data_IF_248161093214
#
_entry.id   IF_248161093214
#
_cell.length_a   1.000
_cell.length_b   1.000
_cell.length_c   1.000
_cell.angle_alpha   90.00
_cell.angle_beta   90.00
_cell.angle_gamma   90.00
#
_symmetry.space_group_name_H-M   'P 1'
#
loop_
_entity.id
_entity.type
_entity.pdbx_description
1 polymer ?
#
# COMPACT_ATOMS: atom_id res chain seq x y z
N UNK A 1 47.97 66.53 -1.88
CA UNK A 1 49.47 67.32 -2.70
C UNK A 1 50.33 66.49 -3.60
N UNK A 2 51.01 66.80 -4.20
CA UNK A 2 51.46 65.98 -5.84
C UNK A 2 52.46 64.86 -5.73
N UNK A 3 52.62 64.25 -6.36
CA UNK A 3 52.19 63.64 -7.98
C UNK A 3 52.97 62.81 -9.05
N UNK A 4 52.97 62.92 -10.09
CA UNK A 4 53.62 62.51 -11.11
C UNK A 4 53.93 60.91 -11.81
N UNK A 5 53.02 60.80 -12.71
CA UNK A 5 53.40 59.44 -13.84
C UNK A 5 54.96 59.74 -14.52
N UNK A 6 54.89 58.45 -14.35
CA UNK A 6 55.86 58.03 -15.90
C UNK A 6 55.34 56.66 -17.35
N UNK A 7 55.30 57.75 -18.00
CA UNK A 7 54.80 57.15 -19.64
C UNK A 7 56.44 56.25 -19.94
N UNK A 8 55.81 55.23 -20.93
CA UNK A 8 56.64 55.12 -21.99
C UNK A 8 56.04 53.46 -22.58
N UNK A 9 55.38 53.72 -23.78
CA UNK A 9 55.28 53.61 -24.84
C UNK A 9 55.30 52.17 -25.49
N UNK A 10 54.61 51.97 -26.40
CA UNK A 10 54.87 51.24 -27.68
C UNK A 10 53.01 50.66 -27.94
N UNK A 11 52.85 51.07 -29.17
CA UNK A 11 51.87 50.23 -30.15
C UNK A 11 50.93 50.69 -30.46
N UNK A 12 49.91 50.87 -31.31
CA UNK A 12 48.87 51.24 -31.43
C UNK A 12 48.24 50.57 -32.58
N UNK A 13 46.66 50.82 -31.86
CA UNK A 13 45.46 50.70 -33.00
C UNK A 13 44.06 51.06 -32.47
N UNK A 14 43.38 52.26 -33.15
CA UNK A 14 42.45 53.22 -33.04
C UNK A 14 41.34 52.73 -33.45
N UNK A 15 40.11 52.72 -32.57
CA UNK A 15 38.79 52.85 -33.24
C UNK A 15 37.95 54.25 -32.51
N UNK A 16 37.17 54.93 -32.69
CA UNK A 16 36.73 56.49 -32.18
C UNK A 16 35.36 55.72 -31.46
N UNK A 17 34.78 56.46 -30.50
CA UNK A 17 33.88 56.36 -29.96
C UNK A 17 33.37 57.65 -29.33
N UNK A 18 32.72 58.31 -29.95
CA UNK A 18 32.53 59.89 -29.00
C UNK A 18 31.58 59.63 -27.35
N UNK A 19 31.64 59.98 -26.68
CA UNK A 19 30.56 60.06 -25.33
C UNK A 19 29.54 61.04 -25.81
N UNK A 20 28.30 60.98 -26.11
CA UNK A 20 27.36 62.01 -25.55
C UNK A 20 26.70 61.16 -24.33
N UNK A 21 26.70 62.46 -23.03
CA UNK A 21 25.89 62.13 -21.97
C UNK A 21 24.61 62.23 -22.52
N UNK A 22 23.75 60.81 -22.81
CA UNK A 22 22.27 61.05 -22.81
C UNK A 22 21.62 60.87 -21.49
N UNK A 23 20.79 61.60 -20.09
CA UNK A 23 20.27 61.55 -19.22
C UNK A 23 18.89 60.58 -19.69
N UNK A 24 18.87 59.27 -19.72
CA UNK A 24 17.94 58.77 -20.27
C UNK A 24 16.97 58.41 -18.64
N UNK A 25 15.13 58.70 -19.63
CA UNK A 25 14.63 59.12 -17.88
C UNK A 25 14.15 57.75 -17.62
N UNK A 26 14.13 58.09 -16.02
CA UNK A 26 13.70 57.17 -14.94
C UNK A 26 13.05 56.10 -15.36
N UNK A 27 13.62 54.78 -15.41
CA UNK A 27 12.33 53.72 -15.71
C UNK A 27 11.61 53.13 -14.74
N UNK A 28 10.78 53.61 -14.99
CA UNK A 28 9.12 53.79 -14.55
C UNK A 28 9.42 52.14 -13.95
N UNK A 29 9.61 51.70 -12.56
CA UNK A 29 8.73 50.77 -12.06
C UNK A 29 7.44 49.98 -12.64
N UNK A 30 8.00 48.84 -13.45
CA UNK A 30 6.97 48.22 -14.53
C UNK A 30 5.53 47.65 -13.30
N UNK A 31 4.26 47.88 -14.05
CA UNK A 31 3.23 47.79 -12.75
C UNK A 31 3.24 46.74 -12.62
N UNK A 32 2.98 46.58 -10.78
CA UNK A 32 2.69 45.88 -10.12
C UNK A 32 2.19 44.39 -10.77
N UNK A 33 3.12 43.17 -11.02
CA UNK A 33 2.13 41.96 -11.31
C UNK A 33 1.33 41.70 -9.98
N UNK A 34 0.33 42.44 -10.15
CA UNK A 34 -0.94 42.01 -9.41
C UNK A 34 -0.98 40.60 -9.44
N UNK A 35 -0.84 39.96 -8.30
CA UNK A 35 -1.50 38.42 -8.22
C UNK A 35 -2.09 38.01 -9.04
N UNK A 36 -2.44 37.49 -9.77
CA UNK A 36 -3.35 36.81 -10.59
C UNK A 36 -4.23 36.17 -9.39
N UNK A 37 -5.35 36.29 -9.03
CA UNK A 37 -5.92 35.34 -7.95
C UNK A 37 -6.20 34.10 -8.55
N UNK A 38 -5.76 33.13 -7.52
CA UNK A 38 -6.20 32.05 -8.26
C UNK A 38 -6.72 30.67 -7.14
N UNK A 39 -7.00 29.50 -7.50
CA UNK A 39 -7.86 28.56 -6.79
C UNK A 39 -7.28 27.80 -5.70
N UNK A 40 -7.82 27.38 -4.52
CA UNK A 40 -7.22 26.45 -3.84
C UNK A 40 -8.14 25.23 -3.88
N UNK A 41 -7.67 24.16 -3.45
CA UNK A 41 -8.63 23.04 -2.82
C UNK A 41 -8.39 21.83 -1.81
N UNK A 42 -9.25 22.24 -1.30
CA UNK A 42 -9.08 21.39 0.33
C UNK A 42 -10.13 20.14 0.20
N UNK A 43 -9.56 18.99 1.12
CA UNK A 43 -10.45 17.81 1.23
C UNK A 43 -9.90 17.20 2.05
N UNK A 44 -10.51 16.01 2.14
CA UNK A 44 -9.91 15.12 2.94
C UNK A 44 -10.26 13.50 2.40
N UNK A 45 -9.13 12.61 2.28
CA UNK A 45 -9.56 11.46 1.49
C UNK A 45 -9.81 10.06 2.73
N UNK A 46 -10.95 9.22 1.95
CA UNK A 46 -11.69 8.30 2.99
C UNK A 46 -11.30 7.21 2.24
N UNK A 47 -11.32 5.93 3.08
CA UNK A 47 -11.39 4.66 2.69
C UNK A 47 -12.82 4.33 1.98
N UNK A 48 -13.27 3.37 1.38
CA UNK A 48 -14.43 2.75 0.83
C UNK A 48 -15.20 2.13 1.54
N UNK A 49 -16.92 3.39 1.81
CA UNK A 49 -17.24 3.46 2.29
C UNK A 49 -17.27 3.44 4.15
N UNK A 50 -16.26 4.56 4.20
CA UNK A 50 -16.06 4.62 5.56
C UNK A 50 -15.35 6.35 5.89
N UNK A 51 -16.37 7.01 4.75
CA UNK A 51 -16.21 8.50 4.88
C UNK A 51 -17.75 8.90 6.25
N UNK A 52 -17.53 10.13 6.42
CA UNK A 52 -18.30 10.96 7.15
C UNK A 52 -20.10 10.62 6.40
N UNK A 53 -21.20 10.00 7.64
CA UNK A 53 -22.28 9.72 7.34
C UNK A 53 -22.51 8.23 6.63
N UNK A 54 -21.42 7.69 6.52
CA UNK A 54 -21.16 5.98 6.10
C UNK A 54 -21.16 5.34 7.23
N UNK A 55 -20.28 5.98 8.02
CA UNK A 55 -20.33 5.43 9.90
C UNK A 55 -20.88 6.08 10.98
N UNK A 56 -20.42 5.55 11.90
CA UNK A 56 -20.64 6.49 13.03
C UNK A 56 -19.70 7.42 13.54
N UNK A 57 -20.37 8.88 13.80
CA UNK A 57 -19.07 9.74 13.82
C UNK A 57 -18.00 9.49 14.49
N UNK A 58 -17.31 9.71 14.16
CA UNK A 58 -15.46 10.01 14.96
C UNK A 58 -15.10 8.67 14.35
N UNK A 59 -15.40 7.22 13.78
CA UNK A 59 -15.10 6.04 13.69
C UNK A 59 -14.55 6.28 11.71
N UNK A 60 -14.82 6.96 11.26
CA UNK A 60 -14.30 7.68 10.07
C UNK A 60 -12.87 6.91 9.32
N UNK A 61 -12.63 6.60 8.76
CA UNK A 61 -11.36 5.98 8.03
C UNK A 61 -10.77 7.12 7.11
N UNK A 62 -9.96 8.11 7.54
CA UNK A 62 -8.64 8.67 6.34
C UNK A 62 -8.11 7.67 5.64
N UNK A 63 -7.39 7.97 4.85
CA UNK A 63 -6.64 7.58 3.81
C UNK A 63 -5.38 8.31 3.73
N UNK A 64 -4.19 8.08 4.61
CA UNK A 64 -3.20 8.37 4.74
C UNK A 64 -2.04 8.33 3.26
N UNK A 65 -1.58 9.08 2.31
CA UNK A 65 -0.69 9.16 1.36
C UNK A 65 -1.22 8.52 0.18
N UNK A 66 -2.27 8.80 0.37
CA UNK A 66 -3.26 9.33 -0.89
C UNK A 66 -2.73 10.26 -2.15
N UNK A 67 -2.50 9.71 -3.07
CA UNK A 67 -1.62 10.46 -4.56
C UNK A 67 -3.39 11.49 -4.82
N UNK A 68 -2.87 12.66 -4.55
CA UNK A 68 -4.41 13.85 -5.10
C UNK A 68 -3.71 15.04 -5.87
N UNK A 69 -4.04 15.08 -7.51
CA UNK A 69 -3.76 15.98 -7.95
C UNK A 69 -5.00 16.58 -9.33
N UNK A 70 -5.02 17.86 -9.65
CA UNK A 70 -5.53 18.04 -10.64
C UNK A 70 -4.91 18.09 -12.28
N UNK A 71 -5.65 17.64 -13.04
CA UNK A 71 -5.15 17.52 -14.65
C UNK A 71 -5.76 18.07 -15.96
N UNK A 72 -5.58 18.37 -17.16
CA UNK A 72 -6.34 19.16 -17.70
C UNK A 72 -7.46 17.90 -18.52
N UNK A 73 -6.20 17.11 -18.62
CA UNK A 73 -6.33 15.33 -19.58
C UNK A 73 -7.04 14.24 -17.88
N UNK A 74 -8.14 13.75 -18.85
CA UNK A 74 -8.73 12.45 -18.07
C UNK A 74 -7.14 11.49 -17.46
N UNK A 75 -6.73 10.98 -16.72
CA UNK A 75 -5.78 10.15 -16.22
C UNK A 75 -6.22 8.79 -17.37
N UNK A 76 -5.21 8.12 -18.40
CA UNK A 76 -5.34 6.90 -18.36
C UNK A 76 -5.75 5.63 -17.43
N UNK A 77 -6.89 4.64 -18.06
CA UNK A 77 -7.11 3.72 -17.14
C UNK A 77 -6.10 2.82 -16.57
N UNK A 78 -6.50 2.22 -15.46
CA UNK A 78 -5.85 1.30 -14.50
C UNK A 78 -6.11 -0.15 -15.71
N UNK A 79 -4.97 -0.56 -15.57
CA UNK A 79 -4.99 -1.98 -16.34
C UNK A 79 -5.64 -2.61 -14.95
N UNK A 80 -6.52 -3.65 -15.90
CA UNK A 80 -7.54 -4.81 -15.07
C UNK A 80 -7.48 -6.14 -14.58
N UNK A 81 -5.65 -6.45 -14.74
CA UNK A 81 -4.92 -7.29 -14.33
C UNK A 81 -3.55 -7.04 -13.68
N UNK A 82 -2.77 -7.90 -13.32
CA UNK A 82 -1.65 -7.50 -12.56
C UNK A 82 -0.24 -6.37 -13.69
N UNK A 83 -0.01 -6.01 -12.96
CA UNK A 83 1.02 -4.93 -13.90
C UNK A 83 2.17 -4.37 -12.76
N UNK A 84 3.21 -4.18 -13.48
CA UNK A 84 4.21 -3.21 -12.84
C UNK A 84 4.02 -1.90 -12.73
N UNK A 85 3.24 -1.43 -11.44
CA UNK A 85 3.48 0.11 -11.33
C UNK A 85 4.93 1.30 -10.88
N UNK A 86 5.46 1.77 -11.34
CA UNK A 86 6.64 2.35 -10.72
C UNK A 86 6.03 3.94 -10.37
N UNK A 87 7.00 4.34 -9.50
CA UNK A 87 6.30 5.46 -9.21
C UNK A 87 6.57 7.09 -10.16
N UNK A 88 7.68 6.61 -10.52
CA UNK A 88 7.72 7.87 -12.09
C UNK A 88 6.16 8.29 -12.93
N UNK A 89 5.43 7.85 -12.91
CA UNK A 89 3.91 7.94 -13.28
C UNK A 89 3.41 8.32 -12.75
N UNK A 90 3.64 9.19 -11.36
CA UNK A 90 2.63 10.25 -10.95
C UNK A 90 3.11 11.75 -11.53
N UNK A 91 2.06 12.43 -11.30
CA UNK A 91 2.46 13.85 -11.70
C UNK A 91 3.43 14.36 -11.00
N UNK A 92 4.28 15.60 -11.19
CA UNK A 92 5.18 16.13 -10.59
C UNK A 92 4.42 17.18 -9.77
N UNK A 93 3.15 17.30 -9.96
CA UNK A 93 2.00 18.58 -9.29
C UNK A 93 1.42 17.63 -8.24
N UNK A 94 1.57 16.20 -8.07
CA UNK A 94 0.63 15.49 -6.88
C UNK A 94 1.20 16.00 -5.77
N UNK A 95 0.58 15.54 -4.82
CA UNK A 95 0.67 15.96 -3.60
C UNK A 95 0.20 14.40 -2.94
N UNK A 96 0.42 14.58 -1.29
CA UNK A 96 0.25 12.72 -0.83
C UNK A 96 -0.93 13.54 0.27
N UNK A 97 -1.95 12.57 0.93
CA UNK A 97 -2.95 13.20 1.74
C UNK A 97 -1.82 12.89 2.91
N UNK A 98 -2.31 13.59 3.91
CA UNK A 98 -1.77 13.70 5.62
C UNK A 98 -2.81 12.31 6.60
N UNK A 99 -2.07 12.28 7.36
CA UNK A 99 -2.17 11.05 8.65
C UNK A 99 -3.87 10.98 8.85
N UNK A 100 -4.00 12.60 8.35
CA UNK A 100 -6.03 12.25 8.70
C UNK A 100 -6.51 12.37 7.55
N UNK A 101 -6.13 11.99 6.17
CA UNK A 101 -6.70 11.98 5.45
C UNK A 101 -6.28 13.86 4.67
N UNK A 102 -5.81 14.81 4.85
CA UNK A 102 -6.44 16.16 4.83
C UNK A 102 -5.63 16.16 3.40
N UNK A 103 -5.88 17.33 2.62
CA UNK A 103 -5.17 18.03 1.35
C UNK A 103 -4.88 19.48 0.96
N UNK A 104 -4.03 19.91 0.63
CA UNK A 104 -3.99 21.01 0.18
C UNK A 104 -3.53 21.06 -1.37
N UNK A 105 -4.37 21.97 -2.44
CA UNK A 105 -3.63 20.97 -3.56
C UNK A 105 -4.08 23.70 -4.12
N UNK A 106 -2.99 23.62 -4.82
CA UNK A 106 -2.99 25.23 -5.16
C UNK A 106 -1.64 25.50 -5.28
N UNK A 107 -1.38 26.86 -5.82
CA UNK A 107 -2.23 27.55 -6.53
C UNK A 107 -2.84 27.53 -7.65
N UNK A 108 -4.62 26.91 -8.35
CA UNK A 108 -4.34 27.04 -9.50
C UNK A 108 -5.12 28.02 -10.35
N UNK A 109 -5.21 28.17 -11.75
CA UNK A 109 -5.99 28.96 -12.16
C UNK A 109 -7.73 28.50 -12.18
N UNK A 110 -8.65 29.75 -12.73
CA UNK A 110 -9.50 29.58 -12.35
C UNK A 110 -10.15 28.29 -14.00
N UNK A 111 -11.04 26.92 -13.52
CA UNK A 111 -10.99 26.53 -15.17
C UNK A 111 -11.98 24.86 -14.69
N UNK A 112 -11.95 23.87 -15.51
CA UNK A 112 -12.55 22.66 -15.16
C UNK A 112 -11.43 22.01 -15.49
N UNK A 113 -11.22 20.72 -14.47
CA UNK A 113 -10.08 19.93 -14.45
C UNK A 113 -10.40 18.47 -13.80
N UNK A 114 -9.58 17.78 -14.16
CA UNK A 114 -9.92 16.13 -13.52
C UNK A 114 -9.17 16.12 -12.05
N UNK A 115 -10.16 15.90 -11.05
CA UNK A 115 -9.70 15.92 -9.77
C UNK A 115 -9.27 14.51 -9.50
N UNK A 116 -7.76 14.15 -9.44
CA UNK A 116 -7.87 12.30 -9.27
C UNK A 116 -7.15 12.41 -7.79
N UNK A 117 -7.49 11.48 -7.57
CA UNK A 117 -7.48 10.79 -5.59
C UNK A 117 -7.10 9.35 -6.11
N UNK A 118 -5.47 8.85 -5.74
CA UNK A 118 -5.52 7.24 -6.12
C UNK A 118 -4.37 7.08 -5.44
N UNK A 119 -4.57 6.19 -4.06
CA UNK A 119 -3.68 4.97 -3.28
C UNK A 119 -3.84 3.53 -3.34
N UNK A 120 -2.85 3.19 -4.19
CA UNK A 120 -2.65 2.21 -5.48
C UNK A 120 -3.30 2.24 -6.62
N UNK A 121 -4.39 0.76 -6.15
CA UNK A 121 -5.43 0.43 -7.72
C UNK A 121 -6.88 0.98 -7.05
N UNK A 122 -6.76 1.35 -5.92
CA UNK A 122 -7.98 2.17 -5.62
C UNK A 122 -7.97 3.65 -6.32
N UNK A 123 -9.26 4.12 -7.37
CA UNK A 123 -9.09 5.68 -7.64
C UNK A 123 -10.32 5.85 -7.93
N UNK A 124 -10.84 7.28 -7.65
CA UNK A 124 -11.29 8.26 -8.21
C UNK A 124 -11.08 9.47 -8.73
N UNK A 125 -11.70 9.39 -10.05
CA UNK A 125 -11.58 10.64 -11.20
C UNK A 125 -12.60 11.17 -11.40
N UNK A 126 -12.80 12.66 -11.23
CA UNK A 126 -14.38 13.26 -11.57
C UNK A 126 -13.97 15.09 -12.08
N UNK A 127 -14.94 15.20 -13.18
CA UNK A 127 -14.50 16.42 -13.30
C UNK A 127 -14.90 17.50 -12.26
N UNK A 128 -14.32 18.78 -11.38
CA UNK A 128 -14.31 19.65 -10.76
C UNK A 128 -13.79 21.19 -11.41
N UNK A 129 -14.91 22.32 -11.11
CA UNK A 129 -14.74 23.14 -11.67
C UNK A 129 -14.48 24.17 -10.67
N UNK A 130 -13.25 25.07 -10.72
CA UNK A 130 -13.06 26.05 -9.90
C UNK A 130 -12.80 27.23 -10.13
N UNK A 131 -13.44 28.33 -9.17
CA UNK A 131 -13.48 29.19 -9.41
C UNK A 131 -12.13 30.03 -8.07
N UNK A 132 -12.18 31.23 -8.40
CA UNK A 132 -10.91 31.73 -7.61
C UNK A 132 -11.41 31.48 -6.30
N UNK A 133 -10.60 31.29 -5.46
CA UNK A 133 -10.97 30.80 -4.03
C UNK A 133 -10.48 29.73 -3.46
N UNK A 134 -11.07 29.48 -2.27
CA UNK A 134 -10.95 28.02 -1.81
C UNK A 134 -12.36 27.17 -2.00
N UNK A 135 -11.84 26.44 -3.13
CA UNK A 135 -13.09 24.97 -2.75
C UNK A 135 -12.29 23.63 -1.98
N UNK A 136 -13.49 23.66 -1.06
CA UNK A 136 -13.67 22.53 0.01
C UNK A 136 -14.65 21.67 -0.49
N UNK A 137 -13.86 20.38 -0.75
CA UNK A 137 -14.70 19.30 -1.33
C UNK A 137 -14.86 18.59 0.00
N UNK A 138 -16.26 18.07 -0.21
CA UNK A 138 -16.81 17.25 0.42
C UNK A 138 -16.67 15.69 0.49
N UNK A 139 -16.64 14.72 1.37
CA UNK A 139 -16.80 13.73 1.65
C UNK A 139 -16.76 12.59 0.71
N UNK A 140 -18.13 13.15 -0.17
CA UNK A 140 -18.78 11.83 -1.41
C UNK A 140 -17.63 12.40 -2.53
N UNK A 141 -17.07 14.06 -2.14
CA UNK A 141 -16.25 13.94 -3.98
C UNK A 141 -14.58 13.45 -3.35
N UNK A 142 -14.73 12.73 -2.29
CA UNK A 142 -13.16 12.52 -1.99
C UNK A 142 -12.97 11.04 -1.24
N UNK A 143 -14.07 10.37 -0.96
CA UNK A 143 -14.06 8.87 -0.65
C UNK A 143 -13.47 8.07 -1.77
N UNK A 144 -12.60 6.94 -1.49
CA UNK A 144 -12.30 5.96 -2.73
C UNK A 144 -13.73 5.26 -3.22
N UNK A 145 -13.46 4.31 -4.32
CA UNK A 145 -15.08 3.63 -4.63
C UNK A 145 -14.90 2.16 -4.35
N UNK A 146 -16.09 1.79 -3.61
CA UNK A 146 -15.95 0.71 -3.25
C UNK A 146 -17.18 -0.38 -4.47
N UNK A 147 -16.98 0.25 -5.59
CA UNK A 147 -17.92 -0.73 -6.89
C UNK A 147 -16.53 0.05 -7.88
N UNK A 148 -16.09 -0.84 -8.65
CA UNK A 148 -15.94 -0.25 -10.02
C UNK A 148 -16.31 -0.38 -10.85
N UNK A 149 -16.56 1.04 -11.64
CA UNK A 149 -17.31 1.53 -12.37
C UNK A 149 -16.16 2.50 -13.77
N UNK A 150 -15.16 2.34 -14.45
CA UNK A 150 -14.21 3.03 -15.16
C UNK A 150 -15.25 3.96 -15.79
N UNK A 151 -16.03 3.83 -16.02
CA UNK A 151 -17.24 4.79 -17.30
C UNK A 151 -16.99 6.27 -16.32
N UNK A 152 -17.28 6.01 -15.21
CA UNK A 152 -17.64 7.15 -13.97
C UNK A 152 -15.96 7.02 -13.23
N UNK A 153 -15.15 6.75 -13.53
CA UNK A 153 -13.71 7.27 -12.82
C UNK A 153 -13.75 6.24 -11.48
N UNK A 154 -14.46 5.44 -11.15
CA UNK A 154 -14.26 4.72 -10.14
C UNK A 154 -13.18 3.21 -10.76
N UNK A 155 -12.29 3.15 -10.11
CA UNK A 155 -11.46 1.88 -9.52
C UNK A 155 -10.96 1.50 -8.70
N UNK A 156 -11.34 -0.03 -8.31
CA UNK A 156 -11.28 -0.63 -7.43
C UNK A 156 -10.35 -2.15 -7.96
N UNK A 157 -9.28 -2.25 -6.98
CA UNK A 157 -8.20 -3.61 -7.25
C UNK A 157 -9.09 -4.97 -7.46
N UNK A 158 -8.86 -5.37 -8.45
CA UNK A 158 -9.24 -7.08 -8.40
C UNK A 158 -8.82 -7.97 -7.35
N UNK A 159 -9.23 -8.50 -6.46
CA UNK A 159 -9.19 -9.23 -5.70
C UNK A 159 -9.11 -10.63 -5.71
N UNK A 160 -8.37 -11.52 -5.21
CA UNK A 160 -9.49 -13.01 -4.98
C UNK A 160 -8.60 -12.99 -3.81
N UNK A 161 -9.60 -13.94 -3.00
CA UNK A 161 -9.29 -14.39 -1.30
C UNK A 161 -9.44 -15.85 -1.18
N UNK A 162 -8.56 -16.83 -1.07
CA UNK A 162 -8.49 -17.96 -0.89
C UNK A 162 -9.17 -18.28 0.98
N UNK A 163 -10.28 -18.59 0.69
CA UNK A 163 -11.34 -18.45 2.26
C UNK A 163 -10.86 -19.67 3.06
N UNK A 164 -10.21 -19.29 4.14
CA UNK A 164 -10.21 -20.26 5.32
C UNK A 164 -11.19 -20.38 6.27
N UNK A 165 -10.63 -21.66 7.19
CA UNK A 165 -11.92 -22.26 8.00
C UNK A 165 -11.32 -20.70 9.21
N UNK A 166 -10.87 -19.97 8.99
CA UNK A 166 -10.18 -19.50 10.12
C UNK A 166 -9.84 -17.60 9.66
N UNK A 167 -9.79 -16.82 10.59
CA UNK A 167 -9.53 -15.70 9.78
C UNK A 167 -10.79 -15.00 8.96
N UNK A 168 -11.65 -14.47 9.37
CA UNK A 168 -12.64 -14.04 8.07
C UNK A 168 -12.52 -12.42 7.29
N UNK A 169 -11.15 -12.50 7.03
CA UNK A 169 -10.61 -10.99 6.37
C UNK A 169 -11.48 -10.77 5.35
N UNK A 170 -12.53 -11.51 4.97
CA UNK A 170 -13.49 -11.31 4.28
C UNK A 170 -14.72 -10.55 4.30
N UNK A 171 -15.02 -10.47 6.08
CA UNK A 171 -15.79 -9.47 6.97
C UNK A 171 -15.36 -8.32 6.76
N UNK A 172 -13.11 -7.84 7.07
CA UNK A 172 -13.05 -6.72 6.67
C UNK A 172 -13.58 -5.94 5.45
N UNK A 173 -13.40 -6.93 4.37
CA UNK A 173 -13.37 -6.34 3.42
C UNK A 173 -14.98 -5.83 2.82
N UNK A 174 -16.05 -6.63 3.25
CA UNK A 174 -17.71 -6.35 3.07
C UNK A 174 -17.65 -4.93 4.12
N UNK A 175 -17.26 -4.55 5.55
CA UNK A 175 -17.60 -3.68 5.89
C UNK A 175 -16.89 -2.58 5.71
N UNK A 176 -16.04 -2.73 4.62
CA UNK A 176 -15.68 -1.97 2.99
C UNK A 176 -16.77 -1.64 1.94
N UNK A 177 -17.59 -2.19 1.86
CA UNK A 177 -18.65 -2.25 0.97
C UNK A 177 -18.00 -3.40 -0.53
N UNK A 178 -16.74 -4.01 0.15
CA UNK A 178 -16.24 -4.45 -1.30
C UNK A 178 -16.98 -6.32 -0.97
N UNK A 179 -17.65 -6.20 -1.97
CA UNK A 179 -19.08 -7.40 -1.79
C UNK A 179 -20.06 -7.18 -0.87
N UNK A 180 -20.91 -8.27 -0.66
CA UNK A 180 -22.17 -8.38 0.05
C UNK A 180 -21.76 -8.54 1.46
N UNK A 181 -22.33 -7.73 2.42
CA UNK A 181 -22.34 -7.67 4.05
C UNK A 181 -23.37 -7.29 4.90
N UNK A 182 -23.50 -8.35 5.60
CA UNK A 182 -24.97 -8.72 6.08
C UNK A 182 -24.23 -7.79 7.73
N UNK A 183 -24.71 -6.24 7.84
CA UNK A 183 -24.72 -5.81 9.16
C UNK A 183 -25.06 -5.63 10.46
N UNK A 184 -26.09 -7.08 10.54
CA UNK A 184 -26.75 -7.32 11.65
C UNK A 184 -25.86 -8.77 12.41
N UNK A 185 -25.51 -9.25 11.48
CA UNK A 185 -24.57 -10.64 11.43
C UNK A 185 -23.09 -10.32 11.53
N UNK A 186 -22.74 -8.69 11.10
CA UNK A 186 -21.42 -8.66 11.19
C UNK A 186 -20.43 -10.25 9.94
N UNK A 187 -21.21 -10.38 8.93
CA UNK A 187 -20.76 -11.27 8.17
C UNK A 187 -20.30 -11.06 6.56
N UNK A 188 -19.76 -11.13 5.86
CA UNK A 188 -19.47 -11.45 4.18
C UNK A 188 -20.64 -12.26 4.11
N UNK A 189 -21.62 -11.68 2.99
CA UNK A 189 -22.69 -12.21 2.77
C UNK A 189 -22.29 -13.22 1.29
N UNK A 190 -21.19 -12.85 0.66
CA UNK A 190 -20.48 -13.35 -0.64
C UNK A 190 -19.99 -12.30 -1.49
N UNK A 191 -19.48 -13.18 -2.43
CA UNK A 191 -18.26 -12.13 -3.59
C UNK A 191 -19.14 -10.98 -4.03
N UNK A 192 -18.37 -10.12 -4.90
CA UNK A 192 -19.28 -9.52 -5.36
C UNK A 192 -18.51 -8.34 -5.88
N UNK A 193 -18.33 -7.59 -7.44
CA UNK A 193 -18.05 -6.48 -8.65
C UNK A 193 -16.33 -7.19 -8.53
N UNK A 194 -15.61 -6.64 -7.71
CA UNK A 194 -13.70 -6.88 -8.30
C UNK A 194 -13.19 -8.45 -6.83
N UNK A 195 -14.37 -8.85 -6.03
CA UNK A 195 -13.99 -10.00 -5.47
C UNK A 195 -13.97 -10.97 -5.85
N UNK A 196 -13.49 -11.80 -6.23
CA UNK A 196 -13.42 -13.61 -6.44
C UNK A 196 -13.31 -14.11 -4.45
N UNK A 197 -13.74 -15.29 -4.42
CA UNK A 197 -13.36 -16.24 -3.40
C UNK A 197 -12.62 -17.60 -4.04
N UNK A 198 -11.79 -18.26 -3.49
CA UNK A 198 -11.57 -19.61 -3.84
C UNK A 198 -11.74 -20.45 -2.75
N UNK A 199 -12.10 -21.56 -2.13
CA UNK A 199 -11.78 -22.67 -1.23
C UNK A 199 -10.47 -22.86 -1.12
N UNK A 200 -9.87 -22.49 0.41
CA UNK A 200 -8.84 -22.97 0.78
C UNK A 200 -9.26 -23.85 2.42
N UNK A 201 -10.56 -24.34 2.19
CA UNK A 201 -10.82 -25.39 3.60
C UNK A 201 -12.24 -24.60 3.84
N UNK A 202 -12.33 -23.88 2.91
CA UNK A 202 -14.14 -22.91 3.17
C UNK A 202 -14.52 -22.30 2.03
N UNK A 203 -15.60 -22.48 1.23
CA UNK A 203 -16.30 -22.26 0.26
C UNK A 203 -17.71 -21.46 0.57
N UNK A 204 -17.40 -20.37 -0.47
CA UNK A 204 -18.96 -19.74 -0.16
C UNK A 204 -19.43 -20.59 -1.45
N UNK A 205 -21.51 -20.07 -2.09
CA UNK A 205 -21.66 -19.55 -3.08
C UNK A 205 -21.03 -18.95 -3.73
N UNK A 206 -20.84 -19.41 -4.70
CA UNK A 206 -20.47 -18.37 -6.03
C UNK A 206 -18.50 -18.17 -5.91
N UNK A 207 -17.82 -19.56 -5.25
CA UNK A 207 -16.77 -19.58 -5.11
C UNK A 207 -16.05 -20.20 -6.60
N UNK A 208 -14.98 -19.79 -6.77
CA UNK A 208 -14.06 -19.23 -8.59
C UNK A 208 -14.00 -21.04 -8.99
N UNK A 209 -13.81 -21.85 -7.65
CA UNK A 209 -12.82 -22.97 -7.41
C UNK A 209 -12.18 -22.90 -6.64
N UNK A 210 -11.11 -24.21 -6.41
CA UNK A 210 -10.13 -23.82 -5.27
C UNK A 210 -8.80 -23.03 -5.43
N UNK A 211 -8.16 -22.83 -4.42
CA UNK A 211 -6.43 -22.20 -4.03
C UNK A 211 -5.63 -23.45 -4.77
N UNK A 212 -5.95 -24.93 -5.31
CA UNK A 212 -5.31 -25.20 -5.84
C UNK A 212 -5.56 -24.80 -7.75
N UNK A 213 -6.87 -24.31 -8.07
CA UNK A 213 -6.67 -24.17 -9.07
C UNK A 213 -6.24 -22.67 -9.24
N UNK A 214 -6.09 -21.79 -8.40
CA UNK A 214 -5.76 -20.53 -8.86
C UNK A 214 -4.19 -20.62 -8.70
N UNK A 215 -3.39 -20.97 -7.87
CA UNK A 215 -1.75 -21.41 -7.37
C UNK A 215 -1.39 -21.91 -8.74
N UNK A 216 -2.11 -23.10 -9.46
CA UNK A 216 -1.80 -24.41 -10.87
C UNK A 216 -1.84 -23.15 -12.06
N UNK A 217 -2.45 -22.10 -11.62
CA UNK A 217 -2.93 -21.43 -13.08
C UNK A 217 -2.85 -19.95 -13.29
N UNK A 218 -1.05 -19.21 -13.38
CA UNK A 218 -0.46 -18.35 -13.95
C UNK A 218 -1.56 -16.91 -14.38
N UNK A 219 -1.77 -17.78 -15.50
CA UNK A 219 -2.99 -16.48 -16.11
C UNK A 219 -4.15 -16.59 -15.09
N UNK A 220 -4.47 -17.64 -14.42
CA UNK A 220 -5.57 -17.05 -13.06
C UNK A 220 -4.72 -16.17 -12.16
N UNK A 221 -4.06 -16.34 -11.90
CA UNK A 221 -3.35 -15.58 -10.95
C UNK A 221 -3.45 -13.71 -11.32
N UNK A 222 -2.71 -13.77 -12.88
CA UNK A 222 -2.67 -12.88 -13.20
C UNK A 222 -3.66 -11.84 -13.12
N UNK A 223 -4.99 -12.22 -13.04
CA UNK A 223 -6.00 -11.36 -13.39
C UNK A 223 -6.45 -10.78 -12.17
N UNK A 224 -5.55 -10.56 -11.09
CA UNK A 224 -5.51 -10.18 -9.59
C UNK A 224 -4.81 -8.97 -9.08
N UNK A 225 -4.69 -8.33 -9.05
CA UNK A 225 -4.14 -6.94 -8.37
C UNK A 225 -3.62 -7.49 -6.99
N UNK A 226 -4.60 -8.22 -6.14
CA UNK A 226 -4.00 -8.94 -4.98
C UNK A 226 -4.80 -10.06 -4.43
N UNK A 227 -3.75 -10.97 -3.98
CA UNK A 227 -4.08 -12.41 -3.59
C UNK A 227 -4.18 -12.29 -2.19
N UNK A 228 -5.48 -12.84 -1.72
CA UNK A 228 -5.47 -12.57 -0.16
C UNK A 228 -5.48 -14.10 -0.22
N UNK A 229 -5.17 -14.74 1.28
CA UNK A 229 -4.20 -16.17 1.81
C UNK A 229 -4.50 -15.45 3.36
N UNK A 230 -5.83 -15.73 4.11
CA UNK A 230 -6.25 -15.95 5.43
C UNK A 230 -5.90 -17.36 5.89
N UNK A 231 -5.88 -17.44 7.11
CA UNK A 231 -5.45 -18.44 7.82
C UNK A 231 -6.73 -19.80 7.86
N UNK A 232 -6.32 -20.89 6.99
CA UNK A 232 -6.64 -21.72 6.90
C UNK A 232 -6.25 -23.32 7.85
N UNK A 233 -7.61 -24.65 7.91
CA UNK A 233 -6.40 -25.56 8.57
C UNK A 233 -6.16 -26.43 7.25
N UNK A 234 -4.87 -26.18 6.48
CA UNK A 234 -3.70 -26.70 5.89
C UNK A 234 -4.43 -28.17 4.76
N UNK A 235 -5.33 -27.92 4.51
CA UNK A 235 -5.31 -29.64 3.58
C UNK A 235 -4.94 -29.39 2.62
N UNK A 236 -5.77 -28.17 1.66
CA UNK A 236 -5.83 -27.88 0.03
C UNK A 236 -4.71 -26.85 -0.28
N UNK A 237 -4.04 -25.88 0.06
CA UNK A 237 -3.08 -25.05 0.17
C UNK A 237 -1.91 -25.49 -0.07
N UNK A 238 -1.40 -26.38 0.94
CA UNK A 238 -0.33 -26.52 1.62
C UNK A 238 0.08 -27.70 0.13
N UNK A 239 -0.54 -28.72 -0.20
CA UNK A 239 -0.07 -30.01 -0.64
C UNK A 239 0.20 -29.39 -2.10
N UNK A 240 -0.05 -28.54 -2.82
CA UNK A 240 0.36 -27.69 -3.73
C UNK A 240 1.93 -27.07 -3.78
N UNK A 241 1.94 -26.66 -2.48
CA UNK A 241 3.38 -25.33 -2.45
C UNK A 241 4.28 -26.53 -2.31
N UNK A 242 4.35 -27.84 -2.71
CA UNK A 242 5.80 -28.32 -3.13
C UNK A 242 5.78 -28.38 -4.43
N UNK A 243 5.18 -28.09 -4.92
CA UNK A 243 5.28 -27.99 -6.59
C UNK A 243 6.12 -27.39 -7.21
N UNK A 244 7.22 -27.43 -8.06
CA UNK A 244 8.44 -26.38 -7.98
C UNK A 244 7.75 -25.36 -9.26
N UNK A 245 6.66 -26.00 -10.21
CA UNK A 245 5.88 -25.20 -10.78
C UNK A 245 4.74 -24.00 -10.08
N UNK A 246 4.11 -24.82 -9.24
CA UNK A 246 3.12 -23.91 -8.57
C UNK A 246 3.88 -23.16 -7.91
N UNK A 247 5.47 -23.22 -7.37
CA UNK A 247 6.46 -21.57 -6.54
C UNK A 247 6.50 -21.21 -7.32
N UNK A 248 6.80 -21.53 -8.45
CA UNK A 248 7.68 -20.12 -9.78
C UNK A 248 6.23 -19.41 -10.63
N UNK A 249 5.25 -19.97 -10.13
CA UNK A 249 3.99 -19.39 -10.57
C UNK A 249 4.12 -18.16 -9.41
N UNK A 250 3.97 -18.58 -8.33
CA UNK A 250 3.75 -17.53 -7.29
C UNK A 250 5.10 -16.18 -6.93
N UNK A 251 6.04 -16.74 -6.87
CA UNK A 251 7.17 -15.90 -7.86
C UNK A 251 7.10 -15.24 -8.73
N UNK A 252 6.48 -15.57 -10.15
CA UNK A 252 5.92 -15.05 -11.55
C UNK A 252 5.39 -13.69 -11.08
N UNK A 253 3.99 -14.40 -10.33
CA UNK A 253 2.77 -13.63 -10.03
C UNK A 253 3.74 -12.15 -9.50
N UNK A 254 4.41 -12.26 -8.37
CA UNK A 254 4.97 -11.27 -7.35
C UNK A 254 5.66 -10.18 -8.27
N UNK A 255 6.58 -11.12 -9.23
CA UNK A 255 7.37 -10.07 -9.89
C UNK A 255 6.82 -9.52 -10.96
N UNK A 256 5.98 -10.01 -11.64
CA UNK A 256 4.96 -8.73 -12.45
C UNK A 256 3.83 -8.10 -11.72
N UNK A 257 4.25 -7.65 -10.42
CA UNK A 257 3.92 -6.54 -9.86
C UNK A 257 2.30 -7.31 -9.06
N UNK A 258 1.96 -8.25 -8.80
CA UNK A 258 0.83 -9.06 -8.60
C UNK A 258 1.33 -9.04 -6.34
N UNK A 259 0.58 -9.42 -5.55
CA UNK A 259 0.24 -8.75 -4.65
C UNK A 259 -0.08 -10.01 -3.47
N UNK A 260 0.82 -10.69 -2.51
CA UNK A 260 0.18 -11.57 -1.93
C UNK A 260 0.26 -10.69 -0.33
N UNK A 261 -1.50 -11.11 0.30
CA UNK A 261 -1.60 -10.82 1.82
C UNK A 261 -1.79 -11.99 2.20
N UNK A 262 -1.03 -11.98 3.31
CA UNK A 262 -0.98 -14.04 3.65
C UNK A 262 -0.90 -14.12 5.30
N UNK A 263 -1.52 -14.66 6.29
CA UNK A 263 -1.55 -14.86 7.72
C UNK A 263 -1.08 -16.32 8.07
N UNK A 264 -0.50 -16.16 8.94
CA UNK A 264 -0.60 -16.93 10.30
C UNK A 264 -0.39 -18.60 9.42
N UNK A 265 -0.91 -19.60 9.80
CA UNK A 265 -0.70 -21.08 9.01
C UNK A 265 -0.91 -20.67 7.46
N UNK A 266 -0.96 -20.24 6.96
CA UNK A 266 -0.99 -20.13 5.38
C UNK A 266 0.46 -19.75 5.00
N UNK A 267 1.36 -19.36 6.15
CA UNK A 267 2.65 -18.84 5.87
C UNK A 267 3.43 -19.99 4.89
N UNK A 268 3.07 -20.96 4.38
CA UNK A 268 3.64 -21.72 3.84
C UNK A 268 3.69 -21.04 2.19
N UNK A 269 2.66 -20.15 2.16
CA UNK A 269 2.79 -19.72 0.59
C UNK A 269 3.36 -18.59 -0.02
N UNK A 270 4.34 -18.30 1.78
CA UNK A 270 5.71 -17.17 1.57
C UNK A 270 6.50 -17.92 2.01
N UNK A 271 6.87 -18.44 2.85
CA UNK A 271 7.75 -19.45 3.50
C UNK A 271 7.99 -20.24 2.34
N UNK A 272 7.69 -21.26 1.67
CA UNK A 272 8.45 -22.27 0.60
C UNK A 272 8.72 -21.63 -0.74
N UNK A 273 7.92 -20.54 -1.20
CA UNK A 273 8.43 -19.84 -2.35
C UNK A 273 9.32 -18.54 -2.67
N UNK A 274 9.48 -18.19 -1.18
CA UNK A 274 10.52 -17.19 -0.87
C UNK A 274 11.43 -17.34 0.50
N UNK A 275 12.31 -19.03 0.59
CA UNK A 275 12.98 -19.51 1.98
C UNK A 275 13.76 -18.39 2.71
N UNK A 276 14.38 -17.67 1.64
CA UNK A 276 15.81 -16.92 2.57
C UNK A 276 15.02 -15.59 3.29
N UNK A 277 13.92 -15.07 3.09
CA UNK A 277 12.96 -14.05 3.45
C UNK A 277 12.67 -13.70 4.94
N UNK A 278 11.92 -15.06 5.64
CA UNK A 278 12.20 -14.99 6.35
C UNK A 278 11.80 -16.29 7.27
N UNK A 279 12.89 -15.88 8.87
CA UNK A 279 12.84 -17.27 9.84
C UNK A 279 11.57 -17.76 10.14
N UNK A 280 10.67 -18.72 10.30
CA UNK A 280 9.21 -19.19 11.05
C UNK A 280 9.94 -19.52 11.83
N UNK A 281 9.15 -19.55 12.85
CA UNK A 281 8.44 -19.79 14.10
C UNK A 281 8.24 -21.59 14.63
N UNK A 282 8.50 -21.95 13.50
CA UNK A 282 7.32 -22.83 13.84
C UNK A 282 7.36 -24.12 14.94
N UNK A 283 6.76 -24.93 15.36
CA UNK A 283 6.93 -25.74 16.14
C UNK A 283 7.49 -27.13 15.46
N UNK A 284 7.67 -27.60 13.91
CA UNK A 284 8.54 -28.02 13.39
C UNK A 284 9.93 -27.38 12.82
N UNK A 285 10.46 -27.34 11.84
CA UNK A 285 11.18 -26.41 10.95
C UNK A 285 10.99 -25.55 9.93
N UNK A 286 11.81 -24.86 9.87
CA UNK A 286 11.21 -23.73 8.88
C UNK A 286 11.48 -23.83 7.49
N UNK A 287 10.81 -23.01 6.76
CA UNK A 287 11.40 -23.79 5.26
C UNK A 287 12.94 -23.45 4.82
N UNK A 288 13.31 -24.34 5.32
CA UNK A 288 15.26 -23.76 4.96
C UNK A 288 15.41 -24.11 2.55
N UNK A 289 15.60 -23.21 2.16
CA UNK A 289 16.18 -23.69 0.64
C UNK A 289 16.96 -22.07 0.13
N UNK A 290 16.38 -22.32 -0.70
CA UNK A 290 17.09 -20.89 -2.05
C UNK A 290 16.55 -20.22 -2.61
N UNK A 291 16.17 -19.07 -3.48
CA UNK A 291 15.36 -18.41 -4.52
C UNK A 291 16.16 -17.80 -5.18
N UNK A 292 16.53 -18.31 -6.65
CA UNK A 292 16.91 -17.04 -7.39
C UNK A 292 15.74 -16.34 -8.21
N UNK A 293 15.84 -15.30 -7.63
CA UNK A 293 15.24 -13.83 -8.52
C UNK A 293 15.33 -13.85 -10.03
N UNK A 294 16.32 -13.84 -10.49
CA UNK A 294 16.18 -13.97 -11.98
C UNK A 294 16.31 -14.79 -12.86
N UNK A 295 15.74 -16.04 -12.47
CA UNK A 295 15.06 -17.15 -13.09
C UNK A 295 13.26 -17.46 -12.66
N UNK A 296 13.00 -17.18 -11.37
CA UNK A 296 11.97 -17.43 -10.97
C UNK A 296 12.30 -18.92 -10.05
N UNK A 297 13.40 -19.11 -9.88
CA UNK A 297 13.93 -20.73 -9.25
C UNK A 297 13.87 -20.70 -7.91
N UNK A 298 14.05 -22.20 -7.52
CA UNK A 298 14.53 -22.04 -6.56
C UNK A 298 14.82 -23.89 -5.93
N UNK A 299 14.94 -23.59 -4.14
CA UNK A 299 15.46 -25.24 -3.90
C UNK A 299 14.55 -25.08 -2.33
N UNK A 300 14.03 -26.30 -2.29
CA UNK A 300 13.54 -26.95 -0.77
C UNK A 300 14.17 -27.75 -0.22
N UNK A 301 15.19 -27.28 0.65
CA UNK A 301 16.15 -28.50 1.15
C UNK A 301 15.60 -28.99 2.68
N UNK A 302 14.42 -28.12 3.07
CA UNK A 302 13.74 -28.65 4.52
C UNK A 302 12.05 -27.54 3.82
N UNK A 303 10.81 -28.43 4.22
CA UNK A 303 9.72 -27.79 4.35
C UNK A 303 9.11 -27.54 5.12
N UNK A 304 9.13 -26.45 5.90
CA UNK A 304 8.54 -26.15 7.29
C UNK A 304 6.49 -25.78 6.45
N UNK A 305 6.17 -25.76 8.03
CA UNK A 305 4.78 -26.01 7.91
C UNK A 305 3.90 -24.57 8.46
N UNK A 306 4.88 -23.58 8.31
CA UNK A 306 3.93 -22.18 9.11
C UNK A 306 3.75 -22.30 10.53
N UNK A 307 3.26 -23.57 11.32
CA UNK A 307 2.86 -24.15 12.52
C UNK A 307 3.53 -23.40 14.14
N UNK A 308 2.77 -22.32 14.63
CA UNK A 308 3.46 -22.16 16.07
C UNK A 308 2.13 -22.90 16.49
N UNK A 309 2.49 -22.21 17.80
CA UNK A 309 1.44 -22.40 19.09
C UNK A 309 0.71 -20.96 19.41
N UNK A 310 -0.64 -20.74 19.52
CA UNK A 310 -1.17 -20.26 19.53
C UNK A 310 -0.60 -19.18 20.99
N UNK A 311 -0.55 -17.81 20.38
CA UNK A 311 -0.56 -16.80 21.44
C UNK A 311 -1.46 -15.36 21.73
N UNK A 312 -1.73 -14.50 22.32
CA UNK A 312 -2.10 -13.24 22.00
C UNK A 312 -0.73 -12.70 22.70
N UNK A 313 -0.42 -11.30 21.94
CA UNK A 313 0.46 -10.14 21.92
C UNK A 313 -0.22 -8.95 22.90
N UNK A 314 -0.21 -9.02 24.33
CA UNK A 314 -1.26 -7.94 24.84
C UNK A 314 -0.24 -6.89 25.00
N UNK A 315 1.02 -6.67 24.58
CA UNK A 315 1.78 -5.71 24.21
C UNK A 315 2.38 -5.22 22.35
N UNK A 316 1.48 -5.47 21.49
CA UNK A 316 1.95 -5.16 20.08
C UNK A 316 2.18 -4.14 20.28
N UNK A 317 3.23 -3.50 19.35
CA UNK A 317 3.37 -1.99 18.80
C UNK A 317 4.00 -1.75 17.43
N UNK A 318 2.83 -0.73 16.72
CA UNK A 318 3.27 -0.37 15.52
C UNK A 318 4.74 0.13 15.79
N UNK A 319 5.91 -0.31 14.63
CA UNK A 319 7.33 0.38 14.80
C UNK A 319 7.51 1.27 13.61
N UNK A 320 6.23 1.33 12.60
CA UNK A 320 6.24 2.30 11.29
C UNK A 320 5.51 3.71 11.70
N UNK A 321 6.59 4.17 11.83
CA UNK A 321 6.02 6.58 12.11
C UNK A 321 4.87 6.48 11.87
N UNK A 322 4.90 6.24 10.66
CA UNK A 322 3.49 6.95 9.59
C UNK A 322 2.43 6.08 9.97
N UNK A 323 2.62 4.47 9.60
CA UNK A 323 1.33 4.01 10.69
C UNK A 323 0.75 4.36 11.75
N UNK A 324 1.64 4.21 12.85
CA UNK A 324 1.46 4.44 14.08
C UNK A 324 0.85 6.36 14.58
N UNK A 325 1.49 7.05 13.78
CA UNK A 325 0.48 8.24 13.19
C UNK A 325 -1.01 8.27 12.71
N UNK A 326 -1.02 7.67 11.79
CA UNK A 326 -1.95 7.10 11.53
C UNK A 326 -3.38 6.48 12.04
N UNK A 327 -2.82 5.68 12.70
CA UNK A 327 -3.11 4.25 13.88
C UNK A 327 -3.82 5.10 14.90
N UNK A 328 -3.45 5.91 15.75
CA UNK A 328 -3.26 6.84 16.75
C UNK A 328 -4.32 8.18 16.71
N UNK A 329 -4.79 8.11 15.70
CA UNK A 329 -5.94 9.04 15.01
C UNK A 329 -7.23 8.21 15.27
N UNK A 330 -7.04 6.95 15.00
CA UNK A 330 -8.41 5.95 14.77
C UNK A 330 -9.24 6.00 16.13
N UNK A 331 -10.52 6.00 15.92
CA UNK A 331 -11.51 5.43 17.15
C UNK A 331 -12.25 3.92 16.11
N UNK A 332 -12.24 3.23 17.75
CA UNK A 332 -12.53 1.69 17.13
C UNK A 332 -12.60 1.08 18.30
N UNK A 333 -13.87 -0.36 18.39
CA UNK A 333 -13.55 -1.26 19.20
C UNK A 333 -12.33 -2.10 19.35
N UNK A 334 -12.30 -3.01 20.22
CA UNK A 334 -10.89 -3.72 20.55
C UNK A 334 -11.50 -5.22 20.88
N UNK A 335 -10.48 -6.22 20.42
CA UNK A 335 -10.76 -7.41 20.92
C UNK A 335 -11.39 -7.92 22.37
N UNK A 336 -10.89 -7.13 23.73
CA UNK A 336 -11.00 -6.57 24.84
C UNK A 336 -12.71 -5.95 25.39
N UNK A 337 -13.09 -4.82 24.18
CA UNK A 337 -13.96 -3.77 24.65
C UNK A 337 -14.87 -3.41 23.58
N UNK A 338 -15.66 -3.85 23.39
CA UNK A 338 -16.77 -3.51 22.51
C UNK A 338 -17.26 -1.66 21.98
N UNK A 339 -16.41 -0.95 23.30
CA UNK A 339 -16.88 0.24 23.41
C UNK A 339 -15.88 0.87 22.16
N UNK A 340 -16.31 1.90 21.22
CA UNK A 340 -14.80 2.60 20.60
C UNK A 340 -14.05 3.39 21.37
N UNK A 341 -12.45 3.22 21.14
CA UNK A 341 -12.01 3.85 21.91
C UNK A 341 -10.77 4.09 20.88
N UNK A 342 -10.05 5.36 21.27
CA UNK A 342 -9.00 5.74 20.67
C UNK A 342 -7.75 5.16 20.83
N UNK A 343 -7.09 4.22 19.65
CA UNK A 343 -6.20 3.20 19.30
C UNK A 343 -4.96 3.49 19.81
N UNK A 344 -4.21 3.39 21.05
CA UNK A 344 -2.46 2.89 21.46
C UNK A 344 -1.59 2.57 20.69
N UNK A 345 -1.36 3.29 19.55
CA UNK A 345 -0.33 2.30 18.56
C UNK A 345 1.11 1.93 19.28
N UNK A 346 1.44 2.50 20.45
CA UNK A 346 2.39 1.57 21.23
C UNK A 346 2.14 0.61 21.82
N UNK A 347 0.87 0.55 22.22
CA UNK A 347 0.48 -1.08 22.99
C UNK A 347 -1.12 -1.47 22.67
N UNK A 348 -1.12 -2.43 22.15
CA UNK A 348 -2.57 -2.96 21.67
C UNK A 348 -2.50 -4.46 21.89
N UNK A 349 -3.48 -5.11 22.02
CA UNK A 349 -3.62 -6.82 21.75
C UNK A 349 -4.00 -6.83 20.28
N UNK A 350 -2.68 -8.25 20.30
CA UNK A 350 -2.84 -8.60 18.66
C UNK A 350 -3.24 -10.19 19.03
N UNK A 351 -4.45 -10.20 18.46
CA UNK A 351 -5.18 -11.54 19.04
C UNK A 351 -4.87 -12.86 18.41
N UNK A 352 -4.75 -14.07 18.42
CA UNK A 352 -4.50 -15.16 18.07
C UNK A 352 -3.40 -15.25 16.70
N UNK A 353 -2.27 -15.08 17.15
CA UNK A 353 -0.95 -15.64 16.85
C UNK A 353 -0.91 -16.58 16.59
N UNK A 354 -0.48 -17.56 15.46
CA UNK A 354 -0.40 -19.27 15.82
C UNK A 354 0.95 -19.18 15.14
N UNK A 355 1.68 -18.51 14.67
CA UNK A 355 3.20 -18.24 14.49
C UNK A 355 4.23 -16.92 15.41
N UNK A 356 5.54 -17.54 14.83
CA UNK A 356 6.35 -16.10 15.17
C UNK A 356 7.60 -16.04 14.30
N UNK A 357 7.62 -14.71 14.03
CA UNK A 357 9.05 -14.40 13.01
C UNK A 357 10.29 -14.63 14.25
N UNK A 358 10.96 -15.54 13.78
CA UNK A 358 12.75 -15.16 14.06
C UNK A 358 13.79 -14.47 13.83
N UNK A 359 13.14 -14.48 12.50
CA UNK A 359 14.35 -13.40 11.84
C UNK A 359 13.81 -12.85 10.20
N UNK A 360 14.07 -12.06 10.21
CA UNK A 360 14.47 -11.45 8.98
C UNK A 360 15.82 -11.66 7.95
N UNK A 361 15.03 -12.38 6.97
CA UNK A 361 16.73 -12.37 5.62
C UNK A 361 17.18 -11.40 4.94
N UNK A 362 18.23 -10.83 4.50
CA UNK A 362 18.54 -10.06 3.83
C UNK A 362 18.75 -10.89 2.09
N UNK A 363 18.13 -10.96 1.39
CA UNK A 363 17.95 -11.60 0.00
C UNK A 363 18.25 -10.40 -1.14
N UNK A 364 19.33 -10.80 -1.80
CA UNK A 364 19.46 -9.90 -3.34
C UNK A 364 19.00 -10.60 -4.36
N UNK A 365 18.02 -9.51 -4.80
CA UNK A 365 16.80 -9.19 -5.47
C UNK A 365 17.10 -9.23 -6.88
N UNK A 366 18.51 -8.29 -7.38
CA UNK A 366 19.09 -8.43 -8.58
C UNK A 366 20.32 -7.84 -8.66
N UNK A 367 20.44 -6.59 -9.71
CA UNK A 367 21.43 -5.47 -9.73
C UNK A 367 20.77 -4.25 -10.15
N UNK A 368 21.54 -3.25 -9.89
CA UNK A 368 21.14 -2.08 -10.77
C UNK A 368 21.29 -1.63 -11.56
N UNK A 369 21.20 -0.62 -12.72
CA UNK A 369 21.80 0.28 -13.59
C UNK A 369 23.47 0.18 -13.75
N UNK A 370 24.05 0.14 -12.76
CA UNK A 370 25.26 0.41 -12.69
C UNK A 370 25.86 -1.06 -12.19
N UNK A 371 25.21 -1.94 -11.67
CA UNK A 371 25.72 -3.89 -11.64
C UNK A 371 25.95 -3.93 -10.05
N UNK A 372 25.77 -2.82 -9.44
CA UNK A 372 25.66 -3.15 -7.45
C UNK A 372 24.39 -4.32 -7.62
N UNK A 373 24.25 -4.93 -6.69
CA UNK A 373 23.29 -5.61 -5.79
C UNK A 373 22.19 -4.73 -5.30
N UNK A 374 21.34 -4.67 -5.78
CA UNK A 374 19.77 -4.53 -5.14
C UNK A 374 19.43 -5.92 -4.12
N UNK A 375 19.11 -5.00 -2.70
CA UNK A 375 18.77 -6.38 -1.57
C UNK A 375 17.66 -5.95 -1.11
N UNK A 376 16.60 -6.96 -1.08
CA UNK A 376 15.54 -6.61 0.04
C UNK A 376 15.87 -7.27 1.21
N UNK A 377 14.93 -6.21 2.01
CA UNK A 377 14.99 -6.95 3.98
C UNK A 377 13.61 -6.85 4.30
N UNK A 378 12.91 -7.85 4.87
CA UNK A 378 11.61 -7.26 5.06
C UNK A 378 11.17 -6.07 6.42
N UNK A 379 10.35 -5.87 5.95
CA UNK A 379 10.29 -4.27 6.70
C UNK A 379 9.31 -4.60 7.72
N UNK A 380 9.46 -5.04 8.98
CA UNK A 380 8.67 -5.19 10.13
C UNK A 380 7.67 -3.70 10.38
N UNK A 381 6.05 -3.96 10.56
CA UNK A 381 5.34 -2.96 10.78
C UNK A 381 4.42 -2.99 12.08
N UNK A 382 4.20 -3.96 12.68
CA UNK A 382 4.03 -4.78 13.83
C UNK A 382 4.62 -5.38 14.49
N UNK A 383 5.24 -5.36 15.55
CA UNK A 383 5.84 -5.99 16.83
C UNK A 383 5.46 -6.58 18.15
N UNK A 384 5.08 -7.64 18.78
CA UNK A 384 5.05 -7.92 20.39
C UNK A 384 5.79 -9.21 20.64
N UNK A 385 5.57 -9.15 21.74
CA UNK A 385 6.52 -10.51 22.72
C UNK A 385 5.35 -11.84 22.30
N UNK A 386 6.41 -13.15 21.96
CA UNK A 386 5.89 -13.91 21.84
C UNK A 386 5.79 -15.14 23.06
N UNK A 387 5.35 -16.54 23.16
CA UNK A 387 5.54 -16.96 24.72
C UNK A 387 7.18 -17.48 24.78
N UNK A 388 7.69 -17.42 23.45
CA UNK A 388 9.09 -18.34 23.28
C UNK A 388 10.39 -17.28 23.59
N UNK A 389 9.74 -16.09 24.04
CA UNK A 389 11.04 -14.91 23.74
C UNK A 389 11.50 -14.09 24.55
N UNK A 390 10.71 -14.44 25.93
CA UNK A 390 11.44 -14.37 27.08
C UNK A 390 10.60 -12.74 27.26
N UNK A 391 9.86 -12.06 27.04
CA UNK A 391 9.17 -10.99 26.49
C UNK A 391 10.56 -9.59 25.99
N UNK A 392 10.91 -10.04 24.92
CA UNK A 392 11.60 -9.64 23.04
C UNK A 392 10.65 -9.68 22.51
N UNK A 393 10.27 -8.41 22.13
CA UNK A 393 8.96 -8.27 20.77
C UNK A 393 9.86 -8.46 19.89
N UNK A 394 9.28 -9.42 19.06
CA UNK A 394 9.69 -9.88 17.49
C UNK A 394 8.43 -9.30 16.48
N UNK A 395 8.87 -9.25 15.00
CA UNK A 395 8.07 -8.94 14.01
C UNK A 395 6.40 -10.22 14.50
N UNK A 396 5.50 -9.39 13.98
CA UNK A 396 4.28 -10.11 14.12
C UNK A 396 3.66 -10.02 12.90
N UNK A 397 3.84 -8.93 11.82
CA UNK A 397 4.10 -8.05 10.44
C UNK A 397 4.40 -8.03 9.76
N UNK A 398 5.09 -8.34 8.85
CA UNK A 398 6.46 -7.66 7.46
C UNK A 398 5.63 -7.87 6.26
N UNK A 399 6.50 -6.73 5.88
CA UNK A 399 6.59 -6.57 4.42
C UNK A 399 7.83 -7.05 3.43
N UNK A 400 7.57 -7.74 2.30
CA UNK A 400 9.42 -7.54 1.39
C UNK A 400 8.67 -7.94 -0.24
N UNK A 401 9.82 -7.34 -0.85
CA UNK A 401 10.20 -7.33 -1.78
C UNK A 401 10.70 -8.22 -3.18
N UNK A 402 10.33 -9.45 -2.99
CA UNK A 402 11.58 -10.82 -3.23
C UNK A 402 12.12 -10.23 -4.66
N UNK A 403 11.28 -9.86 -6.01
CA UNK A 403 11.92 -9.05 -7.01
C UNK A 403 10.73 -8.64 -7.83
N UNK A 404 10.97 -7.66 -8.45
CA UNK A 404 10.09 -6.72 -9.22
C UNK A 404 9.28 -5.88 -8.62
N UNK A 405 7.87 -5.80 -9.27
CA UNK A 405 7.29 -4.49 -8.43
C UNK A 405 6.10 -5.15 -8.00
N UNK A 406 5.94 -6.07 -7.33
CA UNK A 406 4.99 -6.84 -6.94
C UNK A 406 5.48 -6.96 -5.00
N UNK A 407 4.81 -6.87 -3.97
CA UNK A 407 5.06 -6.94 -2.93
C UNK A 407 4.01 -8.54 -1.83
N UNK A 408 5.11 -9.31 -0.72
CA UNK A 408 4.57 -9.63 0.09
C UNK A 408 4.29 -9.36 1.18
N UNK A 409 3.33 -9.53 1.85
CA UNK A 409 2.92 -9.27 3.34
C UNK A 409 2.48 -10.55 4.40
N UNK A 410 2.76 -10.84 4.96
CA UNK A 410 2.77 -11.78 6.29
C UNK A 410 2.44 -11.41 7.43
N UNK A 411 1.67 -11.39 8.29
CA UNK A 411 1.19 -11.35 9.65
C UNK A 411 1.08 -12.84 10.27
N UNK A 412 1.78 -13.07 11.26
CA UNK A 412 1.54 -13.90 12.48
C UNK A 412 0.25 -14.36 13.30
N UNK A 413 -0.68 -13.11 13.12
CA UNK A 413 -1.64 -13.15 13.51
C UNK A 413 -3.14 -13.66 12.42
N UNK A 414 -4.22 -14.21 13.23
CA UNK A 414 -5.24 -14.06 12.45
C UNK A 414 -6.14 -12.24 12.10
N UNK A 415 -6.04 -11.94 11.28
CA UNK A 415 -6.46 -10.50 10.84
C UNK A 415 -8.06 -10.21 11.50
N UNK A 416 -8.72 -10.83 11.59
CA UNK A 416 -10.61 -10.96 11.47
C UNK A 416 -10.99 -12.14 12.01
N UNK A 417 -11.02 -12.46 13.69
CA UNK A 417 -11.39 -13.50 13.98
C UNK A 417 -12.91 -13.29 14.68
N UNK A 418 -13.62 -14.19 14.54
CA UNK A 418 -15.36 -13.75 14.39
C UNK A 418 -15.65 -12.38 14.30
N UNK A 419 -17.07 -12.31 14.08
CA UNK A 419 -18.45 -11.43 13.62
C UNK A 419 -18.37 -10.33 14.64
N UNK A 420 -17.40 -9.08 14.16
CA UNK A 420 -17.82 -8.04 15.54
C UNK A 420 -17.79 -6.67 14.61
N UNK A 421 -19.40 -5.84 15.19
CA UNK A 421 -19.12 -4.52 14.85
C UNK A 421 -18.18 -3.31 14.84
N UNK A 422 -18.10 -2.45 13.88
CA UNK A 422 -16.75 -2.13 13.63
C UNK A 422 -15.21 -2.65 13.26
N UNK A 423 -14.18 -2.31 13.09
CA UNK A 423 -12.61 -2.75 13.20
C UNK A 423 -11.61 -2.80 14.22
N UNK A 424 -11.27 -3.89 14.74
CA UNK A 424 -10.18 -3.75 15.58
C UNK A 424 -8.79 -2.64 15.22
N UNK A 425 -7.74 -2.43 15.88
CA UNK A 425 -6.44 -2.22 15.74
C UNK A 425 -5.70 -2.93 14.59
N UNK A 426 -5.69 -4.26 14.53
CA UNK A 426 -5.25 -5.33 13.85
C UNK A 426 -5.33 -5.01 12.46
N UNK A 427 -7.36 -5.58 12.43
CA UNK A 427 -7.99 -4.83 11.39
C UNK A 427 -7.63 -3.43 10.61
N UNK A 428 -7.52 -2.59 11.45
CA UNK A 428 -6.98 -1.25 10.89
C UNK A 428 -5.57 -1.32 9.97
N UNK A 429 -4.36 -1.84 10.38
CA UNK A 429 -3.34 -2.18 10.66
C UNK A 429 -3.62 -3.01 9.09
N UNK A 430 -3.94 -3.60 8.69
CA UNK A 430 -4.57 -4.66 7.57
C UNK A 430 -4.97 -3.74 6.29
N UNK A 431 -6.43 -3.06 7.00
CA UNK A 431 -6.51 -1.82 5.77
C UNK A 431 -5.71 -1.07 5.27
N UNK A 432 -4.74 -0.20 6.12
CA UNK A 432 -3.60 0.65 5.79
C UNK A 432 -2.69 -0.44 4.92
N UNK A 433 -2.38 -1.37 5.19
CA UNK A 433 -1.20 -2.39 4.50
C UNK A 433 -1.93 -2.89 3.38
N UNK A 434 -2.96 -3.24 3.13
CA UNK A 434 -3.60 -3.57 1.56
C UNK A 434 -3.35 -2.26 0.61
N UNK A 435 -3.93 -0.98 1.29
CA UNK A 435 -3.42 -0.02 0.39
C UNK A 435 -1.90 0.27 -0.08
N UNK A 436 -1.02 0.13 1.69
CA UNK A 436 0.30 0.40 1.50
C UNK A 436 1.23 -0.24 0.37
N UNK A 437 0.79 -1.84 0.21
CA UNK A 437 1.40 -2.58 -0.68
C UNK A 437 1.00 -2.29 -1.72
N UNK A 438 -0.44 -1.59 -2.07
CA UNK A 438 -1.07 -0.52 -3.09
C UNK A 438 0.09 -0.18 -3.71
N UNK A 439 0.81 0.69 -3.06
CA UNK A 439 1.88 1.87 -3.97
C UNK A 439 2.76 1.42 -4.92
N UNK A 440 3.25 2.30 -5.77
CA UNK A 440 4.23 2.10 -6.48
C UNK A 440 5.17 1.31 -6.15
N UNK A 441 5.91 1.09 -6.61
CA UNK A 441 7.82 0.56 -6.54
C UNK A 441 8.70 1.53 -7.23
N UNK A 442 9.33 2.04 -5.66
CA UNK A 442 10.86 2.93 -6.41
C UNK A 442 11.68 2.24 -7.32
N UNK A 443 12.55 3.19 -7.98
CA UNK A 443 13.74 1.95 -8.79
C UNK A 443 14.57 2.19 -7.82
N UNK A 444 15.81 1.04 -7.64
CA UNK A 444 15.73 0.22 -8.50
C UNK A 444 14.94 -1.00 -8.59
N UNK A 445 14.01 -1.18 -9.79
CA UNK A 445 13.13 -2.57 -9.44
C UNK A 445 14.15 -3.23 -10.65
N UNK A 446 14.29 -4.60 -10.43
CA UNK A 446 15.08 -5.78 -10.97
C UNK A 446 13.94 -6.51 -11.71
N UNK A 447 13.71 -6.80 -12.76
CA UNK A 447 13.00 -7.72 -13.84
C UNK A 447 13.44 -9.28 -13.71
#
# INVERSE_FOLDING_TARGET
MPGRCHILLGGALVAFALGVAACGPSATAGPDAYPVPRATVTGRVWVPGQGPGQVPDGQEIPVFGAEVYLSVDRPEPIPDHVYCQRCADAPPQAIYSDHDGSFELGPYPAGTYWLVIQKGQFRLEQQVTLDLGELRLDAAATTLPSVHDPDHGAYVPRMAIALGTNDNIEDVLGKLGLGAYDPTTFTFAGPGGEVDVYDNGYALPGSMGTVTDLFTDLDQMRRYHLILLPCSTQTTAVSVLTDQAVLANIRRYVAEGGRLYVTDWSGEAIDRPFPPQLELGDVGADSVGTYDPATFTGTLTEVGTADGERYDAADAEVVDDDLAAWLGLQLGPTPDSPTPQVYDPASFLASDNWNWIRGLGTVETGVDEQGAPVEDVPKPWVVGSGPATGGVKQPLTVTFEPAGCGRVMYSTYQTANGHHPGLYPQERVLLFLIMEIGVCSNPPVVN
#
